data_IF_069755802187
#
_entry.id   IF_069755802187
#
_cell.length_a   1.000
_cell.length_b   1.000
_cell.length_c   1.000
_cell.angle_alpha   90.00
_cell.angle_beta   90.00
_cell.angle_gamma   90.00
#
_symmetry.space_group_name_H-M   'P 1'
#
loop_
_entity.id
_entity.type
_entity.pdbx_description
1 polymer ?
#
# COMPACT_ATOMS: atom_id res chain seq x y z
N UNK A 1 4.31 0.05 -22.70
CA UNK A 1 3.22 -0.70 -21.70
C UNK A 1 3.43 -0.35 -20.21
N UNK A 2 2.97 0.21 -19.55
CA UNK A 2 3.12 0.28 -18.20
C UNK A 2 2.31 -0.62 -17.41
N UNK A 3 2.14 -1.59 -17.38
CA UNK A 3 1.75 -3.27 -16.85
C UNK A 3 1.15 -2.83 -15.16
N UNK A 4 0.44 -1.56 -14.94
CA UNK A 4 0.57 -1.58 -13.45
C UNK A 4 -0.31 -3.02 -13.05
N UNK A 5 0.49 -3.62 -12.96
CA UNK A 5 0.08 -5.30 -12.30
C UNK A 5 -0.82 -4.65 -10.70
N UNK A 6 -1.94 -4.93 -10.84
CA UNK A 6 -2.90 -4.97 -9.05
C UNK A 6 -1.69 -5.87 -8.62
N UNK A 7 -1.39 -4.38 -7.46
CA UNK A 7 -0.37 -5.19 -5.94
C UNK A 7 -1.80 -5.16 -5.09
N UNK A 8 -2.39 -6.87 -4.81
CA UNK A 8 -3.07 -6.71 -3.95
C UNK A 8 -2.34 -7.16 -2.65
N UNK A 9 -3.31 -7.23 -1.40
CA UNK A 9 -2.84 -7.04 0.07
C UNK A 9 -1.73 -7.90 0.47
N UNK A 10 -1.41 -8.57 0.29
CA UNK A 10 -0.36 -10.11 0.44
C UNK A 10 1.00 -9.07 0.39
N UNK A 11 0.83 -8.46 -1.39
CA UNK A 11 1.95 -8.23 -1.61
C UNK A 11 2.31 -6.42 -1.65
N UNK A 12 1.17 -5.96 -1.39
CA UNK A 12 1.58 -4.58 -0.83
C UNK A 12 2.53 -4.08 0.63
N UNK A 13 1.59 -5.59 1.61
CA UNK A 13 2.43 -5.38 3.08
C UNK A 13 3.94 -6.19 2.68
N UNK A 14 4.29 -6.41 1.79
CA UNK A 14 5.52 -7.38 2.29
C UNK A 14 6.62 -5.99 0.96
N UNK A 15 6.21 -5.29 0.35
CA UNK A 15 6.81 -4.32 -0.61
C UNK A 15 6.98 -2.75 0.24
N UNK A 16 6.07 -2.57 0.81
CA UNK A 16 5.55 -0.96 1.35
C UNK A 16 5.62 -1.28 3.00
N UNK A 17 6.91 -0.43 3.88
CA UNK A 17 7.14 0.01 5.12
C UNK A 17 5.44 0.21 5.36
N UNK A 18 5.04 1.36 5.22
CA UNK A 18 3.97 2.12 5.70
C UNK A 18 2.96 2.42 4.66
N UNK A 19 1.31 2.27 4.88
CA UNK A 19 0.29 2.54 4.47
C UNK A 19 0.28 3.69 3.08
N UNK A 20 0.92 4.62 3.48
CA UNK A 20 1.08 6.20 2.66
C UNK A 20 2.68 5.67 1.87
N UNK A 21 3.57 4.82 2.06
CA UNK A 21 4.18 4.54 0.77
C UNK A 21 3.70 3.72 -0.33
N UNK A 22 3.06 2.99 0.24
CA UNK A 22 2.15 2.22 -0.90
C UNK A 22 0.81 3.00 -1.81
N UNK A 23 0.41 3.86 -1.40
CA UNK A 23 -0.43 4.80 -1.89
C UNK A 23 0.59 5.73 -2.68
N UNK A 24 1.41 6.51 -2.38
CA UNK A 24 2.42 7.36 -3.11
C UNK A 24 3.20 6.45 -4.30
N UNK A 25 3.05 4.97 -3.66
CA UNK A 25 3.34 4.07 -5.00
C UNK A 25 2.65 3.91 -6.55
N UNK A 26 1.32 4.66 -5.93
CA UNK A 26 0.22 4.51 -7.12
C UNK A 26 0.24 6.27 -7.84
N UNK A 27 0.71 6.96 -7.43
CA UNK A 27 0.95 8.11 -7.82
C UNK A 27 2.04 8.88 -8.71
N UNK A 28 1.05 9.44 -9.77
CA UNK A 28 1.82 9.80 -11.12
C UNK A 28 2.47 11.01 -11.08
N UNK A 29 3.44 11.54 -11.88
CA UNK A 29 4.00 12.50 -12.35
C UNK A 29 2.78 13.38 -12.73
N UNK A 30 1.77 12.10 -13.37
CA UNK A 30 0.50 13.65 -14.40
C UNK A 30 -0.25 13.57 -13.26
N UNK A 31 -0.76 13.26 -11.94
CA UNK A 31 -1.49 13.04 -11.28
C UNK A 31 -0.77 14.36 -10.40
N UNK A 32 0.22 14.64 -9.65
CA UNK A 32 0.75 15.73 -9.23
C UNK A 32 0.85 17.01 -9.76
N UNK A 33 1.12 16.85 -11.51
CA UNK A 33 1.07 17.63 -11.97
C UNK A 33 -0.51 18.26 -12.21
N UNK A 34 -1.66 17.91 -12.30
CA UNK A 34 -3.08 18.24 -12.47
C UNK A 34 -3.47 18.72 -10.98
N UNK A 35 -3.38 17.73 -10.30
CA UNK A 35 -4.01 18.20 -8.41
C UNK A 35 -3.05 19.14 -7.87
N UNK A 36 -1.98 19.35 -7.52
CA UNK A 36 -0.98 19.93 -6.84
C UNK A 36 -0.72 19.27 -5.63
N UNK A 37 -1.23 18.62 -5.22
CA UNK A 37 -1.69 18.21 -3.69
C UNK A 37 -1.72 16.36 -3.61
N UNK A 38 -0.18 16.06 -2.96
CA UNK A 38 -0.08 14.96 -2.87
C UNK A 38 -1.02 14.15 -1.85
N UNK A 39 -1.74 15.08 -1.25
CA UNK A 39 -2.90 14.29 0.04
C UNK A 39 -4.18 14.10 -0.76
N UNK A 40 -4.20 15.10 -1.72
CA UNK A 40 -5.38 14.71 -2.26
C UNK A 40 -5.29 13.44 -3.52
N UNK A 41 -4.10 13.49 -4.11
CA UNK A 41 -3.79 12.44 -4.94
C UNK A 41 -4.21 11.00 -4.50
N UNK A 42 -3.51 11.18 -3.15
CA UNK A 42 -3.74 9.38 -1.65
C UNK A 42 -5.05 9.18 -1.80
N UNK A 43 -5.85 10.53 -1.42
CA UNK A 43 -7.09 10.14 -1.35
C UNK A 43 -7.63 9.27 -2.45
N UNK A 44 -7.67 9.85 -3.30
CA UNK A 44 -8.08 9.89 -5.07
C UNK A 44 -7.78 8.02 -5.17
N UNK A 45 -6.20 7.35 -4.78
CA UNK A 45 -6.17 6.10 -4.99
C UNK A 45 -6.69 4.99 -4.37
N UNK A 46 -7.01 5.61 -2.80
CA UNK A 46 -7.08 5.36 -1.46
C UNK A 46 -9.03 5.00 -1.69
N UNK A 47 -9.30 5.89 -2.72
CA UNK A 47 -10.84 5.42 -2.77
C UNK A 47 -11.33 4.56 -4.29
N UNK A 48 -10.00 4.48 -5.00
CA UNK A 48 -9.81 3.43 -6.07
C UNK A 48 -10.12 4.39 -7.54
N UNK A 49 -10.07 5.79 -7.66
CA UNK A 49 -10.49 6.70 -8.24
C UNK A 49 -8.91 6.97 -9.01
N UNK A 50 -7.72 6.82 -8.42
CA UNK A 50 -6.77 6.27 -9.63
C UNK A 50 -5.74 5.18 -8.64
N UNK A 51 -4.87 5.17 -9.76
CA UNK A 51 -3.90 3.94 -9.84
C UNK A 51 -4.51 2.38 -10.13
N UNK A 52 -4.11 1.47 -9.54
CA UNK A 52 -4.32 0.31 -10.10
C UNK A 52 -5.61 -0.25 -10.04
N UNK A 53 -6.69 0.62 -9.11
CA UNK A 53 -8.24 0.46 -9.61
C UNK A 53 -8.42 -0.67 -8.14
N UNK A 54 -7.23 -1.10 -7.75
CA UNK A 54 -7.40 -2.05 -6.68
C UNK A 54 -7.14 -1.61 -5.80
N UNK A 55 -8.67 -1.41 -4.15
CA UNK A 55 -9.02 -0.86 -3.06
C UNK A 55 -8.13 -1.93 -2.32
N UNK A 56 -7.03 -1.66 -1.49
CA UNK A 56 -6.76 -2.09 -0.24
C UNK A 56 -7.08 -1.34 0.65
N UNK A 57 -7.53 -1.85 1.92
CA UNK A 57 -8.35 -0.43 2.88
C UNK A 57 -7.09 -0.22 3.95
N UNK A 58 -6.91 0.88 4.62
CA UNK A 58 -5.68 0.99 5.52
C UNK A 58 -6.20 -0.23 6.86
N UNK A 59 -7.06 -0.52 7.08
CA UNK A 59 -7.44 -1.10 8.03
C UNK A 59 -6.56 -2.59 7.73
N UNK A 60 -7.14 -3.37 6.68
CA UNK A 60 -6.77 -4.73 6.51
C UNK A 60 -5.05 -4.24 6.48
N UNK A 61 -4.27 -3.38 5.60
CA UNK A 61 -2.80 -3.55 5.41
C UNK A 61 -2.10 -3.17 7.11
N UNK A 62 -2.89 -2.35 7.90
CA UNK A 62 -2.30 -2.39 9.32
C UNK A 62 -2.44 -3.53 9.37
N UNK A 63 -3.45 -4.26 9.62
CA UNK A 63 -3.58 -5.40 10.36
C UNK A 63 -2.98 -6.22 10.03
N UNK A 64 -2.74 -6.66 8.80
CA UNK A 64 -1.70 -7.57 7.94
C UNK A 64 -0.33 -7.65 8.56
N UNK A 65 0.35 -6.31 8.63
CA UNK A 65 1.48 -5.83 8.99
C UNK A 65 1.39 -6.52 10.42
N UNK A 66 0.65 -5.81 11.44
CA UNK A 66 1.01 -6.47 12.80
C UNK A 66 0.94 -8.13 12.43
N UNK A 67 0.04 -9.04 11.75
CA UNK A 67 0.43 -10.53 11.97
C UNK A 67 1.47 -10.52 11.20
N UNK A 68 1.91 -10.22 10.76
CA UNK A 68 3.26 -10.64 9.76
C UNK A 68 4.32 -10.39 11.08
N UNK A 69 4.30 -9.20 11.66
CA UNK A 69 5.49 -8.86 12.70
C UNK A 69 5.20 -9.68 13.98
N UNK A 70 3.93 -9.75 14.46
CA UNK A 70 3.88 -11.21 15.21
C UNK A 70 4.35 -12.80 14.91
N UNK A 71 4.10 -13.06 13.83
CA UNK A 71 4.19 -14.23 13.18
C UNK A 71 5.86 -14.61 13.43
N UNK A 72 6.69 -13.08 12.74
CA UNK A 72 8.10 -13.36 13.02
C UNK A 72 8.32 -13.70 14.50
N UNK A 73 8.15 -12.67 15.17
CA UNK A 73 8.31 -12.75 16.85
C UNK A 73 8.31 -14.04 17.60
N UNK A 74 6.98 -14.63 17.06
CA UNK A 74 6.69 -15.92 17.52
C UNK A 74 7.84 -17.33 17.04
N UNK A 75 8.24 -16.92 15.29
CA UNK A 75 9.30 -18.12 15.19
C UNK A 75 10.09 -17.53 15.83
N UNK A 76 10.92 -16.56 16.49
CA UNK A 76 11.99 -16.71 17.00
C UNK A 76 12.03 -16.87 18.25
N UNK A 77 10.74 -16.46 19.35
CA UNK A 77 10.57 -17.32 20.60
C UNK A 77 10.80 -18.72 20.59
N UNK A 78 10.25 -19.42 19.63
CA UNK A 78 10.19 -20.96 19.11
C UNK A 78 11.42 -21.34 18.99
N UNK A 79 12.29 -20.82 18.26
CA UNK A 79 13.82 -21.39 18.26
C UNK A 79 14.77 -20.93 19.47
N UNK A 80 14.23 -20.29 20.40
CA UNK A 80 14.81 -20.79 21.98
C UNK A 80 14.39 -21.70 22.79
#
# INVERSE_FOLDING_TARGET
MDENVPLGLDNAVTQFNTYEDFLDSQITATDLFYLEDEELARQLVELGYRGSGEIVKRDDFNSRKIALAEAVLAKEQSKK
#
